data_IF_883656772927
#
_entry.id   IF_883656772927
#
_cell.length_a   1.000
_cell.length_b   1.000
_cell.length_c   1.000
_cell.angle_alpha   90.00
_cell.angle_beta   90.00
_cell.angle_gamma   90.00
#
_symmetry.space_group_name_H-M   'P 1'
#
loop_
_entity.id
_entity.type
_entity.pdbx_description
1 polymer ?
#
# COMPACT_ATOMS: atom_id res chain seq x y z
N UNK A 1 -4.29 4.81 -0.41
CA UNK A 1 -3.39 4.15 0.36
C UNK A 1 -2.13 5.24 0.65
N UNK A 2 -1.90 5.83 1.87
CA UNK A 2 -0.87 6.61 2.28
C UNK A 2 0.47 5.52 2.12
N UNK A 3 1.60 5.95 2.08
CA UNK A 3 2.83 5.67 1.53
C UNK A 3 4.17 6.29 1.97
N UNK A 4 4.66 5.66 3.44
CA UNK A 4 5.47 6.43 3.70
C UNK A 4 6.86 5.96 3.87
N UNK A 5 7.62 5.15 2.61
CA UNK A 5 8.33 4.27 2.15
C UNK A 5 8.27 2.97 2.45
N UNK A 6 9.66 2.35 2.39
CA UNK A 6 9.92 0.80 2.12
C UNK A 6 11.00 0.32 3.61
N UNK A 7 10.56 1.42 4.27
CA UNK A 7 11.64 0.81 5.99
C UNK A 7 11.06 0.23 6.89
N UNK A 8 11.86 -1.43 7.16
CA UNK A 8 10.75 -2.43 7.31
C UNK A 8 11.76 -3.32 8.34
N UNK A 9 11.20 -3.80 9.58
CA UNK A 9 12.12 -4.53 10.04
C UNK A 9 12.23 -5.92 9.24
N UNK A 10 11.92 -6.26 8.54
CA UNK A 10 11.85 -7.28 7.88
C UNK A 10 12.17 -7.22 6.33
N UNK A 11 12.86 -8.77 5.82
CA UNK A 11 13.06 -8.64 4.39
C UNK A 11 12.46 -9.79 3.72
N UNK A 12 11.16 -10.07 3.67
CA UNK A 12 10.34 -11.34 2.83
C UNK A 12 10.81 -11.21 1.51
N UNK A 13 11.37 -12.41 0.94
CA UNK A 13 11.85 -12.82 -0.33
C UNK A 13 10.25 -12.15 -0.86
N UNK A 14 8.84 -12.67 -0.51
CA UNK A 14 7.93 -12.19 -1.19
C UNK A 14 7.47 -11.10 -1.24
N UNK A 15 8.03 -10.55 -0.57
CA UNK A 15 7.32 -8.27 -0.34
C UNK A 15 7.20 -7.87 -1.51
N UNK A 16 5.46 -7.47 -1.83
CA UNK A 16 5.47 -6.72 -2.59
C UNK A 16 5.78 -5.07 -2.71
N UNK A 17 6.69 -4.68 -1.92
CA UNK A 17 7.00 -3.50 -1.99
C UNK A 17 8.51 -3.07 -1.40
N UNK A 18 9.20 -4.32 -1.74
CA UNK A 18 10.75 -4.46 -1.32
C UNK A 18 11.24 -3.85 -0.20
N UNK A 19 10.67 -4.00 1.31
CA UNK A 19 10.25 -3.74 2.34
C UNK A 19 11.72 -4.53 3.00
N UNK A 20 12.48 -3.66 3.61
CA UNK A 20 13.52 -4.16 4.21
C UNK A 20 14.56 -2.91 5.77
N UNK A 21 15.05 -3.13 6.54
CA UNK A 21 15.80 -2.29 7.33
C UNK A 21 16.47 -1.31 6.63
N UNK A 22 17.24 -1.42 5.46
CA UNK A 22 17.73 -0.53 4.63
C UNK A 22 16.91 0.57 3.60
N UNK A 23 15.61 0.30 4.03
CA UNK A 23 14.18 0.92 3.05
C UNK A 23 14.13 2.50 3.75
N UNK A 24 13.46 3.49 3.62
CA UNK A 24 13.65 4.54 3.70
C UNK A 24 11.95 4.90 4.15
N UNK A 25 13.09 5.77 5.19
CA UNK A 25 11.05 6.25 5.79
C UNK A 25 11.31 8.06 5.72
N UNK A 26 9.92 8.71 5.00
CA UNK A 26 9.95 10.21 5.50
C UNK A 26 8.32 10.29 6.08
N UNK A 27 8.49 11.24 7.02
CA UNK A 27 7.12 11.95 7.72
C UNK A 27 5.95 12.14 6.84
N UNK A 28 4.74 11.90 6.90
CA UNK A 28 3.55 12.71 6.61
C UNK A 28 3.66 14.40 6.69
N UNK A 29 3.73 15.15 5.63
CA UNK A 29 3.53 16.64 5.57
C UNK A 29 1.88 17.06 5.49
N UNK A 30 1.74 18.07 6.75
CA UNK A 30 0.38 18.73 6.93
C UNK A 30 -0.22 18.36 5.32
N UNK A 31 0.80 18.92 4.54
CA UNK A 31 0.11 19.21 3.09
C UNK A 31 -0.39 18.11 2.02
N UNK A 32 0.46 16.59 2.68
CA UNK A 32 0.24 15.59 2.38
C UNK A 32 -0.88 15.22 2.67
N UNK A 33 -1.17 15.03 4.31
CA UNK A 33 -2.37 14.49 4.87
C UNK A 33 -3.61 15.63 4.34
N UNK A 34 -3.70 16.87 3.95
CA UNK A 34 -4.98 17.92 3.26
C UNK A 34 -5.09 17.09 1.88
N UNK A 35 -3.96 17.31 1.04
CA UNK A 35 -4.12 16.71 -0.11
C UNK A 35 -5.23 14.72 -0.30
N UNK A 36 -4.59 13.88 0.79
CA UNK A 36 -5.43 12.30 1.31
C UNK A 36 -6.85 12.76 1.48
N UNK A 37 -7.29 13.96 2.32
CA UNK A 37 -8.15 14.29 2.66
C UNK A 37 -9.37 15.02 1.34
N UNK A 38 -8.19 15.82 0.40
CA UNK A 38 -8.91 16.37 -0.55
C UNK A 38 -9.44 15.09 -1.60
N UNK A 39 -9.42 14.62 -1.48
CA UNK A 39 -9.33 13.22 -2.54
C UNK A 39 -9.72 11.67 -1.86
N UNK A 40 -10.47 11.95 -0.82
CA UNK A 40 -11.08 11.11 0.04
C UNK A 40 -12.93 11.19 0.16
N UNK A 41 -13.51 10.63 0.48
CA UNK A 41 -15.20 10.54 0.81
C UNK A 41 -14.98 10.97 2.55
N UNK A 42 -15.61 11.63 3.15
CA UNK A 42 -15.48 11.93 4.51
C UNK A 42 -15.51 10.75 5.62
N UNK A 43 -16.25 9.81 4.49
CA UNK A 43 -16.65 8.28 4.93
C UNK A 43 -15.92 7.04 4.52
N UNK A 44 -14.70 7.57 3.80
CA UNK A 44 -14.39 6.64 2.99
C UNK A 44 -13.28 5.80 4.03
N UNK A 45 -12.31 5.24 3.11
CA UNK A 45 -10.92 4.01 4.11
C UNK A 45 -9.97 4.98 3.27
N UNK A 46 -9.06 5.29 4.83
CA UNK A 46 -7.36 5.57 4.44
C UNK A 46 -6.95 4.46 5.51
N UNK A 47 -5.48 4.38 4.39
CA UNK A 47 -4.78 2.71 4.55
C UNK A 47 -3.58 3.62 4.73
N UNK A 48 -2.60 2.73 6.12
CA UNK A 48 -1.36 3.41 6.35
C UNK A 48 -0.52 2.19 5.78
N UNK A 49 -0.09 1.73 4.85
CA UNK A 49 0.96 1.18 4.02
C UNK A 49 2.36 1.56 3.97
N UNK A 50 3.46 0.72 3.69
CA UNK A 50 4.47 0.93 3.32
C UNK A 50 5.19 -0.39 3.80
N UNK A 51 6.47 -0.34 4.54
CA UNK A 51 7.53 -1.12 4.92
C UNK A 51 7.04 -1.84 6.39
N UNK A 52 7.19 -1.15 7.34
CA UNK A 52 6.73 -1.44 8.74
C UNK A 52 5.72 -0.11 9.35
N UNK A 53 4.57 0.29 9.39
CA UNK A 53 3.91 1.12 10.15
C UNK A 53 4.11 1.64 11.37
N UNK A 54 4.13 0.54 12.60
CA UNK A 54 4.32 0.66 13.59
C UNK A 54 6.00 0.77 13.98
N UNK A 55 6.66 0.68 13.02
CA UNK A 55 8.04 1.11 13.70
C UNK A 55 8.14 2.78 14.03
N UNK A 56 7.42 3.37 13.28
CA UNK A 56 7.02 5.09 13.68
C UNK A 56 5.43 5.59 13.62
N UNK A 57 5.01 4.54 15.12
CA UNK A 57 3.57 4.17 15.86
C UNK A 57 3.48 6.09 16.17
N UNK A 58 3.79 6.46 16.87
CA UNK A 58 3.62 7.93 17.06
C UNK A 58 3.47 8.63 15.91
N UNK A 59 4.21 8.79 14.59
CA UNK A 59 3.66 9.59 13.70
C UNK A 59 1.76 9.24 12.47
N UNK A 60 2.13 7.70 12.93
CA UNK A 60 0.86 7.20 12.33
C UNK A 60 -0.16 7.82 13.73
N UNK A 61 -0.19 7.77 14.87
CA UNK A 61 -1.22 8.41 15.41
C UNK A 61 -1.29 10.08 15.80
N UNK A 62 -0.27 10.93 14.71
CA UNK A 62 -0.39 12.32 14.98
C UNK A 62 -1.30 12.34 13.64
N UNK A 63 -0.91 11.27 12.47
CA UNK A 63 -1.70 11.60 11.22
C UNK A 63 -3.12 11.51 11.46
N UNK A 64 -3.84 10.57 11.99
CA UNK A 64 -4.99 10.07 12.56
C UNK A 64 -5.09 11.03 13.08
N UNK A 65 -4.89 11.28 13.95
CA UNK A 65 -5.14 12.68 14.83
C UNK A 65 -5.98 14.04 14.04
N UNK A 66 -4.87 14.41 13.27
CA UNK A 66 -4.68 15.14 12.04
C UNK A 66 -5.94 14.98 11.38
N UNK A 67 -6.10 14.49 11.00
CA UNK A 67 -7.26 13.95 9.85
C UNK A 67 -8.43 13.94 10.23
N UNK A 68 -8.67 13.31 11.66
CA UNK A 68 -9.89 13.29 12.49
C UNK A 68 -10.41 14.38 13.12
N UNK A 69 -9.22 15.61 13.20
CA UNK A 69 -9.28 17.20 13.24
C UNK A 69 -9.81 17.71 12.28
N UNK A 70 -9.87 17.45 11.10
CA UNK A 70 -10.32 17.73 9.49
C UNK A 70 -11.47 17.35 9.40
N UNK A 71 -12.55 16.28 10.43
CA UNK A 71 -13.68 15.61 9.84
C UNK A 71 -13.51 14.86 9.27
N UNK A 72 -12.24 13.73 8.83
CA UNK A 72 -12.37 12.57 8.67
C UNK A 72 -12.96 11.59 9.72
N UNK A 73 -14.31 10.86 9.02
CA UNK A 73 -15.12 10.40 9.97
C UNK A 73 -14.90 8.54 9.35
N UNK A 74 -14.53 8.48 7.74
CA UNK A 74 -13.96 6.75 7.29
C UNK A 74 -13.49 5.97 8.48
N UNK A 75 -13.00 4.61 7.94
CA UNK A 75 -11.83 3.86 8.75
C UNK A 75 -10.38 3.86 8.15
N UNK A 76 -9.89 3.83 9.57
CA UNK A 76 -8.29 3.94 9.09
C UNK A 76 -7.59 2.50 9.34
N UNK A 77 -7.33 2.00 8.18
CA UNK A 77 -6.85 0.33 7.77
C UNK A 77 -5.11 0.82 8.17
N UNK A 78 -4.46 -0.10 9.46
CA UNK A 78 -2.78 -0.37 9.39
C UNK A 78 -2.54 -1.83 8.81
N UNK A 79 -2.05 -1.24 7.56
CA UNK A 79 -0.99 -2.54 7.20
C UNK A 79 0.28 -3.20 8.31
N UNK A 80 0.31 -3.87 8.75
CA UNK A 80 1.21 -4.46 9.53
C UNK A 80 1.97 -5.89 9.59
N UNK A 81 3.16 -6.04 9.76
CA UNK A 81 3.43 -7.38 9.90
C UNK A 81 3.17 -7.93 11.35
N UNK A 82 2.97 -7.06 12.22
CA UNK A 82 2.64 -7.54 13.37
C UNK A 82 3.72 -7.72 14.40
N UNK A 83 4.71 -7.35 14.42
CA UNK A 83 5.96 -7.70 15.37
C UNK A 83 6.34 -6.46 16.52
N UNK A 84 6.07 -5.46 16.34
CA UNK A 84 5.97 -4.48 16.93
C UNK A 84 4.42 -4.81 17.86
N UNK A 85 3.73 -5.78 17.91
CA UNK A 85 2.55 -5.68 19.19
C UNK A 85 1.98 -4.52 19.86
N UNK A 86 2.90 -4.04 20.29
CA UNK A 86 2.23 -3.08 21.72
C UNK A 86 2.34 -1.90 20.92
N UNK A 87 2.95 -1.52 19.84
CA UNK A 87 3.05 0.25 19.05
C UNK A 87 1.86 -0.76 18.12
N UNK A 88 1.26 -1.46 17.56
CA UNK A 88 -0.09 -1.53 17.03
C UNK A 88 -1.16 -1.20 17.33
N UNK A 89 -0.85 -1.97 18.93
CA UNK A 89 -2.00 -1.60 19.84
C UNK A 89 -2.18 -0.23 20.33
N UNK A 90 -1.03 0.26 20.77
CA UNK A 90 -1.12 1.71 20.93
C UNK A 90 -1.89 2.33 19.81
N UNK A 91 -1.65 2.34 18.47
CA UNK A 91 -1.83 2.41 16.90
C UNK A 91 -3.80 2.91 17.34
N UNK A 92 -3.86 1.48 17.36
CA UNK A 92 -5.24 1.02 17.74
C UNK A 92 -6.15 2.16 18.75
N UNK A 93 -5.78 1.82 19.80
CA UNK A 93 -6.19 2.63 20.61
C UNK A 93 -6.43 3.70 20.65
N UNK A 94 -5.72 4.60 20.03
CA UNK A 94 -5.45 5.85 19.72
C UNK A 94 -6.84 6.18 19.16
N UNK A 95 -7.45 5.60 18.38
CA UNK A 95 -8.43 5.95 17.35
C UNK A 95 -9.73 4.39 17.21
N UNK A 96 -11.07 4.81 18.01
CA UNK A 96 -12.26 3.60 17.75
C UNK A 96 -12.58 3.23 16.19
N UNK A 97 -11.90 4.21 15.38
CA UNK A 97 -12.27 3.48 13.96
C UNK A 97 -11.43 3.38 13.53
N UNK A 98 -10.42 2.83 13.72
CA UNK A 98 -9.17 2.11 13.35
C UNK A 98 -8.84 0.78 12.99
N UNK A 99 -8.44 0.20 12.41
CA UNK A 99 -8.58 -1.64 12.23
C UNK A 99 -7.11 -2.01 11.60
N UNK A 100 -6.03 -2.86 12.41
CA UNK A 100 -5.37 -3.48 11.80
C UNK A 100 -5.32 -4.42 10.97
N UNK A 101 -4.60 -4.60 9.66
CA UNK A 101 -4.20 -6.19 8.68
C UNK A 101 -3.30 -6.84 8.37
N UNK A 102 -2.88 -7.95 9.53
CA UNK A 102 -1.79 -8.64 9.80
C UNK A 102 -1.62 -9.44 8.43
N UNK A 103 0.05 -9.28 7.70
CA UNK A 103 0.47 -10.15 6.88
C UNK A 103 -0.14 -11.73 7.46
N UNK A 104 -0.91 -12.34 6.57
CA UNK A 104 -0.81 -14.11 6.73
C UNK A 104 0.19 -14.78 6.94
N UNK A 105 1.26 -14.59 5.96
CA UNK A 105 2.16 -15.27 5.94
C UNK A 105 3.15 -15.34 6.90
N UNK A 106 3.45 -13.68 7.44
CA UNK A 106 3.88 -13.58 8.70
C UNK A 106 3.21 -14.37 9.76
N UNK A 107 1.99 -14.46 9.89
CA UNK A 107 1.25 -14.44 11.28
C UNK A 107 1.31 -16.08 11.52
N UNK A 108 1.44 -16.84 10.28
CA UNK A 108 1.30 -18.14 10.47
C UNK A 108 2.67 -19.06 10.13
N UNK A 109 3.45 -17.94 10.12
CA UNK A 109 5.06 -18.66 9.24
C UNK A 109 4.90 -19.45 8.30
N UNK A 110 3.88 -18.81 7.22
CA UNK A 110 4.34 -19.50 5.86
C UNK A 110 5.41 -18.81 4.79
N UNK A 111 6.14 -19.12 4.68
CA UNK A 111 7.42 -18.76 3.48
C UNK A 111 7.68 -17.55 4.10
N UNK A 112 7.94 -17.06 5.65
CA UNK A 112 8.30 -15.96 6.21
C UNK A 112 8.44 -16.55 7.21
N UNK A 113 9.21 -15.98 8.28
CA UNK A 113 9.57 -16.22 9.86
C UNK A 113 8.43 -16.08 10.43
N UNK A 114 8.25 -16.58 11.10
CA UNK A 114 6.16 -16.54 12.12
C UNK A 114 6.30 -14.90 13.07
N UNK A 115 5.44 -14.34 13.40
CA UNK A 115 5.17 -13.60 14.41
C UNK A 115 6.24 -14.49 15.82
N UNK A 116 6.84 -13.37 16.47
CA UNK A 116 7.25 -13.77 18.01
C UNK A 116 6.42 -14.17 18.83
N UNK A 117 6.36 -15.31 19.18
CA UNK A 117 4.98 -16.16 20.35
C UNK A 117 4.57 -14.77 21.30
N UNK A 118 5.37 -13.88 21.50
CA UNK A 118 4.85 -13.14 22.70
C UNK A 118 4.16 -12.04 21.44
N UNK A 119 4.29 -11.71 20.97
CA UNK A 119 3.59 -10.14 20.05
C UNK A 119 2.27 -11.05 19.49
N UNK A 120 2.32 -12.32 18.86
CA UNK A 120 0.88 -13.34 18.55
C UNK A 120 -0.08 -12.98 19.75
N UNK A 121 0.79 -13.83 20.80
CA UNK A 121 -0.28 -14.41 21.81
C UNK A 121 -1.07 -12.44 22.57
N UNK A 122 -0.14 -11.89 22.27
CA UNK A 122 -0.61 -10.10 23.02
C UNK A 122 -1.61 -9.92 22.01
N UNK A 123 -1.70 -9.58 20.65
CA UNK A 123 -2.62 -9.66 19.61
C UNK A 123 -3.62 -10.44 19.59
N UNK A 124 -3.74 -11.69 19.87
CA UNK A 124 -4.65 -12.70 19.64
C UNK A 124 -5.77 -12.11 21.06
N UNK A 125 -4.69 -11.73 22.17
CA UNK A 125 -5.37 -11.90 23.55
C UNK A 125 -5.89 -10.43 22.73
N UNK A 126 -5.45 -8.92 22.56
CA UNK A 126 -6.53 -8.00 22.55
C UNK A 126 -7.44 -8.16 21.69
N UNK A 127 -7.37 -8.42 20.44
CA UNK A 127 -8.17 -8.87 19.40
C UNK A 127 -9.62 -9.35 19.95
N UNK A 128 -9.58 -10.72 21.26
CA UNK A 128 -9.97 -11.02 21.77
C UNK A 128 -11.20 -10.36 22.50
N UNK A 129 -10.49 -9.03 22.82
CA UNK A 129 -11.32 -8.57 23.60
C UNK A 129 -11.71 -7.07 23.11
N UNK A 130 -11.12 -6.80 21.58
CA UNK A 130 -11.60 -6.07 21.03
C UNK A 130 -12.01 -6.77 19.11
N UNK A 131 -13.19 -7.34 19.28
CA UNK A 131 -13.90 -7.94 18.04
C UNK A 131 -14.03 -6.79 17.00
N UNK A 132 -13.10 -7.44 15.89
CA UNK A 132 -13.42 -6.51 14.69
C UNK A 132 -12.43 -5.31 14.29
N UNK A 133 -11.83 -5.31 15.22
CA UNK A 133 -10.26 -4.24 15.10
C UNK A 133 -9.21 -5.38 14.60
N UNK A 134 -8.28 -6.69 14.64
CA UNK A 134 -7.39 -7.46 13.89
C UNK A 134 -7.92 -8.05 13.01
N UNK A 135 -7.75 -8.20 11.64
CA UNK A 135 -7.44 -9.47 10.64
C UNK A 135 -6.53 -9.56 9.86
N UNK A 136 -6.71 -10.77 9.37
CA UNK A 136 -5.67 -11.16 8.78
C UNK A 136 -5.49 -11.65 7.22
N UNK A 137 -4.91 -10.55 6.16
CA UNK A 137 -5.20 -10.75 4.76
C UNK A 137 -4.86 -11.82 4.82
N UNK A 138 -4.76 -12.06 3.11
CA UNK A 138 -4.99 -13.35 1.97
C UNK A 138 -3.90 -14.36 2.69
N UNK A 139 -4.61 -15.33 2.47
CA UNK A 139 -3.77 -17.06 2.71
C UNK A 139 -2.63 -17.05 1.63
N UNK A 140 -3.19 -16.24 0.61
CA UNK A 140 -1.97 -16.61 -0.27
C UNK A 140 -1.44 -15.51 -0.42
N UNK A 141 0.18 -15.54 -1.23
CA UNK A 141 1.13 -14.93 -0.95
C UNK A 141 1.13 -14.89 -2.99
N UNK A 142 0.36 -13.00 -2.63
CA UNK A 142 0.34 -13.24 -4.49
C UNK A 142 2.05 -12.59 -4.87
N UNK A 143 1.74 -13.11 -6.62
CA UNK A 143 3.19 -12.85 -7.34
C UNK A 143 2.83 -11.20 -7.76
N UNK A 144 2.96 -10.46 -6.91
CA UNK A 144 2.50 -8.93 -7.28
C UNK A 144 3.80 -8.34 -6.39
N UNK A 145 3.87 -7.05 -7.12
CA UNK A 145 5.16 -5.76 -6.95
C UNK A 145 6.10 -6.93 -7.35
N UNK A 146 7.25 -6.08 -6.34
CA UNK A 146 8.45 -6.71 -6.30
C UNK A 146 8.77 -8.37 -6.56
N UNK A 147 8.12 -8.96 -5.64
CA UNK A 147 7.86 -10.28 -5.54
C UNK A 147 7.01 -11.27 -6.96
N UNK A 148 6.72 -10.50 -7.50
CA UNK A 148 5.91 -10.94 -8.81
C UNK A 148 6.75 -11.78 -9.66
N UNK A 149 7.90 -12.45 -9.41
CA UNK A 149 8.92 -13.43 -10.30
C UNK A 149 9.94 -14.67 -9.47
N UNK A 150 9.23 -14.31 -8.07
CA UNK A 150 10.25 -15.16 -7.10
C UNK A 150 9.24 -16.45 -7.18
N UNK A 151 10.12 -17.98 -6.77
CA UNK A 151 9.43 -19.12 -6.31
C UNK A 151 9.12 -18.91 -4.76
N UNK A 152 7.84 -19.60 -4.89
CA UNK A 152 7.38 -19.63 -3.20
C UNK A 152 7.57 -21.59 -3.16
N UNK A 153 7.84 -21.29 -2.35
CA UNK A 153 7.92 -22.93 -1.60
C UNK A 153 6.63 -23.97 -1.70
N UNK A 154 5.35 -23.17 -1.72
CA UNK A 154 4.19 -23.46 -1.70
C UNK A 154 3.26 -22.94 -2.89
N UNK A 155 3.94 -22.80 -3.78
CA UNK A 155 3.28 -22.21 -4.95
C UNK A 155 1.99 -23.37 -6.02
N UNK A 156 2.15 -24.91 -4.59
CA UNK A 156 1.18 -25.95 -4.77
C UNK A 156 -0.53 -25.70 -4.73
N UNK A 157 -0.45 -24.55 -4.04
CA UNK A 157 -1.69 -23.87 -3.63
C UNK A 157 -2.75 -23.09 -4.65
N UNK A 158 -2.15 -23.38 -6.01
CA UNK A 158 -2.31 -22.57 -6.68
C UNK A 158 -4.09 -22.31 -7.26
N UNK A 159 -5.19 -23.26 -6.91
CA UNK A 159 -6.19 -23.78 -7.30
C UNK A 159 -7.35 -22.90 -5.97
N UNK A 160 -6.53 -22.12 -4.84
CA UNK A 160 -7.41 -21.29 -4.09
C UNK A 160 -7.07 -20.16 -4.17
N UNK A 161 -8.07 -19.72 -5.20
CA UNK A 161 -8.52 -18.42 -5.93
C UNK A 161 -7.88 -17.58 -6.85
N UNK A 162 -8.33 -17.54 -8.06
CA UNK A 162 -9.10 -16.48 -8.60
C UNK A 162 -8.63 -15.44 -8.99
N UNK A 163 -7.69 -15.05 -8.46
CA UNK A 163 -6.46 -13.89 -9.04
C UNK A 163 -5.75 -14.42 -10.37
N UNK A 164 -6.32 -13.93 -11.50
CA UNK A 164 -5.32 -15.07 -12.60
C UNK A 164 -4.09 -13.94 -12.66
N UNK A 165 -3.14 -14.46 -14.11
CA UNK A 165 -2.16 -12.96 -13.93
C UNK A 165 -2.58 -11.82 -14.55
N UNK A 166 -3.43 -11.31 -14.65
CA UNK A 166 -4.02 -10.35 -14.45
C UNK A 166 -3.78 -9.20 -13.17
N UNK A 167 -3.51 -7.67 -13.73
CA UNK A 167 -3.34 -6.66 -12.85
C UNK A 167 -4.55 -6.71 -11.52
N UNK A 168 -3.76 -6.77 -10.35
CA UNK A 168 -4.80 -6.75 -9.16
C UNK A 168 -5.68 -5.13 -9.06
N UNK A 169 -5.56 -4.44 -9.80
CA UNK A 169 -6.11 -3.00 -9.58
C UNK A 169 -6.58 -2.58 -8.89
N UNK A 170 -5.39 -2.34 -7.84
CA UNK A 170 -5.04 -1.76 -6.30
C UNK A 170 -5.68 -0.13 -6.84
N UNK A 171 -6.48 0.04 -5.40
CA UNK A 171 -6.46 1.46 -5.52
C UNK A 171 -5.25 2.45 -5.17
N UNK A 172 -5.31 3.80 -5.45
CA UNK A 172 -3.67 4.48 -5.63
C UNK A 172 -3.31 4.90 -4.51
N UNK A 173 -2.05 5.18 -4.38
CA UNK A 173 -1.55 5.85 -3.34
C UNK A 173 -0.71 7.47 -3.37
N UNK A 174 -0.76 7.95 -2.40
CA UNK A 174 0.16 9.02 -1.80
C UNK A 174 1.01 8.73 -1.11
N UNK A 175 2.28 9.31 -1.76
CA UNK A 175 3.76 8.95 -0.73
C UNK A 175 3.79 10.37 -0.09
N UNK A 176 4.67 10.40 0.57
CA UNK A 176 5.13 11.42 2.16
C UNK A 176 5.51 12.45 1.23
N UNK A 177 6.85 11.92 -0.37
CA UNK A 177 6.72 12.96 -1.02
C UNK A 177 6.01 13.43 -1.84
N UNK A 178 4.42 13.45 -1.71
CA UNK A 178 3.75 13.94 -2.38
C UNK A 178 3.28 13.81 -3.29
N UNK A 179 3.65 12.69 -4.11
CA UNK A 179 3.37 11.90 -5.27
C UNK A 179 1.93 10.81 -5.33
N UNK A 180 0.94 10.95 -6.24
CA UNK A 180 -0.31 10.26 -5.90
C UNK A 180 0.53 9.35 -7.69
N UNK A 181 0.97 7.55 -7.12
CA UNK A 181 1.50 6.48 -7.99
C UNK A 181 0.07 5.91 -8.10
N UNK A 182 0.01 5.11 -9.46
CA UNK A 182 -1.23 4.22 -9.73
C UNK A 182 -1.16 3.26 -9.11
N UNK A 183 -0.26 2.64 -8.49
CA UNK A 183 0.00 1.37 -8.02
C UNK A 183 0.65 1.48 -6.20
N UNK A 184 0.20 0.39 -5.45
CA UNK A 184 0.93 0.49 -4.59
C UNK A 184 2.27 -0.13 -4.30
N UNK A 185 1.75 -1.53 -4.99
CA UNK A 185 3.35 -2.37 -5.05
C UNK A 185 3.96 -1.64 -5.98
N UNK A 186 3.93 -1.02 -7.01
CA UNK A 186 4.79 -0.20 -7.47
C UNK A 186 5.67 1.22 -7.25
N UNK A 187 5.16 1.48 -6.22
CA UNK A 187 5.28 2.93 -5.36
C UNK A 187 6.67 3.18 -5.81
N UNK A 188 7.83 2.21 -5.43
CA UNK A 188 9.27 2.67 -5.91
C UNK A 188 9.37 2.65 -7.10
N UNK A 189 8.69 2.79 -7.82
CA UNK A 189 9.27 2.54 -9.27
C UNK A 189 8.44 3.90 -10.05
N UNK A 190 9.75 5.24 -10.12
CA UNK A 190 9.78 6.20 -11.07
C UNK A 190 9.60 5.70 -12.13
N UNK A 191 8.42 6.23 -12.83
CA UNK A 191 7.99 5.89 -14.24
C UNK A 191 6.55 6.76 -14.31
N UNK A 192 6.09 6.92 -16.10
CA UNK A 192 5.35 7.75 -16.07
C UNK A 192 3.92 7.06 -16.24
N UNK A 193 4.05 5.61 -16.42
CA UNK A 193 3.03 4.70 -15.96
C UNK A 193 2.18 4.73 -14.80
N UNK A 194 2.27 5.42 -13.67
CA UNK A 194 2.14 5.59 -12.69
C UNK A 194 1.39 6.85 -11.77
N UNK A 195 2.50 7.90 -12.47
CA UNK A 195 1.74 9.43 -11.93
C UNK A 195 0.89 9.60 -12.44
N UNK A 196 0.11 9.73 -11.12
CA UNK A 196 -1.30 10.42 -11.25
C UNK A 196 -2.16 11.85 -10.69
N UNK A 197 -0.46 12.90 -10.36
CA UNK A 197 -0.25 13.74 -9.57
C UNK A 197 0.70 14.03 -9.00
N UNK A 198 0.33 15.07 -8.00
CA UNK A 198 1.12 15.34 -6.88
C UNK A 198 0.22 16.20 -6.03
N UNK A 199 0.75 16.34 -4.47
CA UNK A 199 0.33 17.77 -3.58
C UNK A 199 -0.22 19.09 -4.34
N UNK A 200 -1.49 19.65 -4.49
CA UNK A 200 -1.68 20.64 -5.10
C UNK A 200 -2.84 20.57 -6.47
N UNK A 201 -2.38 18.96 -7.22
CA UNK A 201 -3.43 18.39 -8.35
C UNK A 201 -4.78 18.45 -7.31
N UNK A 202 -5.39 18.84 -8.27
CA UNK A 202 -7.03 19.02 -8.28
C UNK A 202 -7.88 17.43 -8.30
N UNK A 203 -8.08 16.89 -7.16
CA UNK A 203 -8.50 15.71 -7.03
C UNK A 203 -9.37 14.65 -8.33
N UNK A 204 -9.77 15.65 -8.88
CA UNK A 204 -10.99 15.40 -10.24
C UNK A 204 -9.72 14.69 -11.13
N UNK A 205 -9.29 15.72 -11.40
CA UNK A 205 -7.77 14.92 -11.88
C UNK A 205 -7.25 13.86 -11.69
N UNK A 206 -6.34 13.78 -10.62
CA UNK A 206 -5.64 12.41 -10.07
C UNK A 206 -7.25 11.03 -10.02
N UNK A 207 -8.65 11.67 -10.09
CA UNK A 207 -9.38 10.61 -9.91
C UNK A 207 -9.59 10.27 -11.87
N UNK A 208 -9.63 10.84 -12.50
CA UNK A 208 -9.96 10.65 -13.91
C UNK A 208 -8.28 9.68 -14.58
N UNK A 209 -7.11 10.36 -13.88
CA UNK A 209 -5.91 9.43 -14.16
C UNK A 209 -5.90 8.13 -13.99
N UNK A 210 -6.27 7.95 -12.70
CA UNK A 210 -6.88 7.01 -12.13
C UNK A 210 -7.70 6.13 -13.04
N UNK A 211 -8.79 6.46 -13.81
CA UNK A 211 -9.31 5.73 -14.61
C UNK A 211 -8.39 5.49 -15.93
N UNK A 212 -7.93 6.16 -16.44
CA UNK A 212 -7.21 6.22 -17.61
C UNK A 212 -5.95 4.92 -17.27
N UNK A 213 -5.36 5.07 -15.84
CA UNK A 213 -4.62 3.94 -15.78
C UNK A 213 -5.31 2.39 -16.03
N UNK A 214 -6.13 2.66 -15.15
CA UNK A 214 -7.56 0.99 -15.25
C UNK A 214 -7.59 0.89 -15.93
N UNK A 215 -7.44 1.24 -17.18
CA UNK A 215 -8.28 1.35 -18.72
C UNK A 215 -7.12 0.99 -19.29
N UNK A 216 -5.85 1.24 -19.52
CA UNK A 216 -4.67 0.94 -19.72
C UNK A 216 -4.54 -0.29 -19.14
N UNK A 217 -4.75 -0.61 -18.04
CA UNK A 217 -4.11 -1.93 -17.77
C UNK A 217 -4.61 -2.96 -18.29
N UNK A 218 -6.18 -2.79 -18.34
CA UNK A 218 -7.19 -3.71 -19.36
C UNK A 218 -6.99 -3.28 -20.88
N UNK A 219 -6.37 -2.57 -21.43
CA UNK A 219 -6.38 -2.43 -22.67
C UNK A 219 -5.07 -2.89 -23.37
N UNK A 220 -4.49 -2.41 -22.15
CA UNK A 220 -2.56 -2.34 -23.17
C UNK A 220 -1.97 -3.51 -21.86
N UNK A 221 -1.60 -3.41 -21.23
CA UNK A 221 -0.88 -4.25 -19.84
C UNK A 221 -1.11 -5.70 -19.76
N UNK A 222 -2.19 -5.68 -19.54
CA UNK A 222 -2.85 -7.61 -19.51
C UNK A 222 -2.92 -8.11 -20.71
N UNK A 223 -3.10 -8.04 -21.99
CA UNK A 223 -2.83 -7.96 -23.07
C UNK A 223 -1.35 -8.34 -23.18
N UNK A 224 -0.72 -7.46 -22.96
CA UNK A 224 1.15 -7.59 -23.46
C UNK A 224 1.39 -8.50 -22.75
N UNK A 225 1.33 -8.84 -20.62
CA UNK A 225 1.69 -9.58 -20.04
C UNK A 225 1.49 -11.05 -20.43
N UNK A 226 0.15 -11.35 -21.10
CA UNK A 226 -0.24 -12.66 -21.79
C UNK A 226 0.51 -12.76 -22.68
N UNK A 227 0.13 -11.85 -23.88
CA UNK A 227 1.40 -12.53 -24.91
C UNK A 227 2.27 -12.39 -24.87
N UNK A 228 3.22 -12.13 -23.89
CA UNK A 228 4.97 -12.20 -23.07
C UNK A 228 4.84 -13.92 -22.46
N UNK A 229 3.42 -14.58 -21.92
CA UNK A 229 2.85 -15.57 -20.82
C UNK A 229 4.09 -15.08 -19.74
N UNK A 230 3.70 -14.20 -19.20
CA UNK A 230 4.19 -13.09 -18.04
C UNK A 230 2.89 -12.71 -16.80
N UNK A 231 3.03 -12.41 -15.93
CA UNK A 231 2.51 -12.05 -15.02
C UNK A 231 2.17 -10.40 -15.17
N UNK A 232 0.96 -9.65 -15.31
CA UNK A 232 0.78 -7.90 -15.33
C UNK A 232 1.71 -7.45 -14.39
N UNK A 233 2.03 -7.91 -12.84
CA UNK A 233 3.02 -7.14 -11.85
C UNK A 233 4.98 -8.10 -12.75
N UNK A 234 4.93 -8.79 -13.34
CA UNK A 234 5.97 -9.23 -13.61
C UNK A 234 6.35 -8.10 -14.91
N UNK A 235 5.25 -7.46 -15.95
CA UNK A 235 5.40 -6.74 -16.51
C UNK A 235 5.69 -5.61 -16.47
N UNK A 236 4.85 -5.01 -15.53
CA UNK A 236 5.02 -3.42 -14.75
C UNK A 236 6.24 -3.16 -14.08
N UNK A 237 7.32 -4.28 -13.60
CA UNK A 237 8.26 -4.47 -12.55
C UNK A 237 9.72 -5.14 -13.58
N UNK A 238 9.54 -5.40 -14.71
CA UNK A 238 10.42 -6.12 -15.58
C UNK A 238 10.73 -5.58 -16.97
N UNK A 239 9.23 -5.15 -17.46
CA UNK A 239 8.90 -5.26 -19.30
C UNK A 239 8.56 -3.13 -19.21
N UNK A 240 8.56 -2.95 -18.08
CA UNK A 240 7.74 -1.21 -18.01
C UNK A 240 7.78 -0.27 -19.27
N UNK A 241 9.34 -0.26 -19.78
CA UNK A 241 9.97 0.05 -21.15
C UNK A 241 9.03 -0.44 -22.28
N UNK A 242 8.66 -1.20 -22.15
CA UNK A 242 8.14 -2.13 -23.86
C UNK A 242 6.48 -1.34 -23.79
N UNK A 243 6.47 -0.95 -22.60
CA UNK A 243 4.74 -0.52 -22.72
C UNK A 243 4.71 1.10 -22.88
N UNK A 244 3.65 1.50 -23.92
CA UNK A 244 3.31 2.93 -23.77
C UNK A 244 2.51 3.52 -22.79
N UNK A 245 3.64 4.35 -21.91
CA UNK A 245 2.43 5.21 -20.79
C UNK A 245 1.05 5.96 -21.36
N UNK A 246 0.30 5.47 -19.71
CA UNK A 246 -1.20 5.93 -20.45
C UNK A 246 -1.24 7.51 -20.43
N UNK A 247 -1.75 8.14 -21.70
CA UNK A 247 -2.32 9.39 -21.72
C UNK A 247 -2.95 9.88 -20.43
N UNK A 248 -2.43 10.98 -19.58
CA UNK A 248 -2.61 11.43 -18.33
C UNK A 248 -2.89 12.61 -18.62
N UNK A 249 -3.55 13.31 -18.10
CA UNK A 249 -4.38 14.84 -18.09
C UNK A 249 -3.49 15.72 -17.44
N UNK A 250 -2.72 16.17 -18.23
CA UNK A 250 -1.34 16.95 -17.33
C UNK A 250 -1.93 18.33 -16.02
N UNK A 251 -1.44 18.19 -15.32
CA UNK A 251 -1.43 18.69 -13.96
C UNK A 251 -0.49 19.81 -14.23
N UNK A 252 -0.80 21.41 -14.19
CA UNK A 252 0.28 22.34 -14.11
C UNK A 252 1.34 22.18 -12.53
N UNK A 253 2.31 22.31 -13.08
CA UNK A 253 3.53 22.75 -11.85
C UNK A 253 2.84 24.22 -11.71
N UNK A 254 2.11 24.26 -9.99
CA UNK A 254 2.16 25.52 -9.83
C UNK A 254 3.91 25.99 -9.94
N UNK A 255 4.06 27.12 -10.13
CA UNK A 255 5.73 27.32 -10.83
C UNK A 255 6.03 27.68 -9.17
N UNK A 256 7.14 27.45 -8.85
CA UNK A 256 7.71 27.28 -7.42
C UNK A 256 7.55 29.18 -6.72
N UNK A 257 7.41 29.13 -5.91
CA UNK A 257 7.14 30.27 -5.08
C UNK A 257 8.54 31.08 -4.85
N UNK A 258 9.24 31.82 -6.03
CA UNK A 258 10.23 32.66 -5.81
C UNK A 258 10.45 33.20 -4.03
N UNK A 259 11.01 33.14 -3.84
CA UNK A 259 11.23 33.78 -2.47
C UNK A 259 11.12 34.91 -2.19
#
# INVERSE_FOLDING_TARGET
HLYEGNFCNRTCAWCTINGSPQGWYERYSPAVLDQALATLAPDGNLKFYGGEPTLHAEEIERAIRYVRERGFRGLVTIFSNGVKAERLIDILESDARSEAVLNYSIYHGRDAEPLPPHAKARLEAWAAAHPGRIFQGYKVLFHAGSGADLPYDRDREADFHGLGTGCVRCFPVLTTKGRFHACPFAAEIDAPHYDLGRVGTDPQVVFRNYRTFRRWADDVLDPAARARGVTSCQMCHRYLEELPAPAYERYLESPPRLP
#
